data_IF_726074586276
#
_entry.id   IF_726074586276
#
_cell.length_a   1.000
_cell.length_b   1.000
_cell.length_c   1.000
_cell.angle_alpha   90.00
_cell.angle_beta   90.00
_cell.angle_gamma   90.00
#
_symmetry.space_group_name_H-M   'P 1'
#
loop_
_entity.id
_entity.type
_entity.pdbx_description
1 polymer ?
#
# COMPACT_ATOMS: atom_id res chain seq x y z
N UNK A 1 -27.63 30.53 -17.30
CA UNK A 1 -26.15 29.29 -17.21
C UNK A 1 -26.81 28.24 -16.58
N UNK A 2 -26.68 27.21 -16.93
CA UNK A 2 -27.08 25.60 -16.33
C UNK A 2 -25.57 25.10 -15.50
N UNK A 3 -26.23 25.31 -13.69
CA UNK A 3 -24.96 24.82 -13.36
C UNK A 3 -25.34 22.99 -13.13
N UNK A 4 -24.36 22.63 -13.75
CA UNK A 4 -24.11 21.36 -14.25
C UNK A 4 -23.70 20.65 -13.17
N UNK A 5 -24.62 20.40 -11.80
CA UNK A 5 -23.60 19.55 -10.82
C UNK A 5 -22.94 18.21 -11.52
N UNK A 6 -21.66 18.75 -11.57
CA UNK A 6 -20.19 17.94 -11.54
C UNK A 6 -20.63 16.36 -10.90
N UNK A 7 -21.41 15.68 -11.36
CA UNK A 7 -21.31 14.54 -10.88
C UNK A 7 -20.42 13.73 -10.27
N UNK A 8 -20.13 13.68 -8.85
CA UNK A 8 -19.30 13.40 -7.41
C UNK A 8 -18.80 12.08 -8.17
N UNK A 9 -17.54 11.96 -8.31
CA UNK A 9 -16.77 10.59 -8.71
C UNK A 9 -16.88 9.38 -7.79
N UNK A 10 -17.31 8.32 -7.87
CA UNK A 10 -17.51 7.14 -6.90
C UNK A 10 -16.05 6.11 -6.94
N UNK A 11 -15.76 6.49 -5.89
CA UNK A 11 -14.35 5.25 -5.61
C UNK A 11 -14.57 4.33 -4.69
N UNK A 12 -14.88 3.14 -4.76
CA UNK A 12 -14.55 1.96 -4.26
C UNK A 12 -13.42 1.24 -3.99
N UNK A 13 -13.13 1.38 -2.48
CA UNK A 13 -11.18 1.57 -1.95
C UNK A 13 -11.90 0.13 -1.07
N UNK A 14 -10.73 -0.94 -0.94
CA UNK A 14 -10.85 -2.16 0.07
C UNK A 14 -9.56 -1.75 0.85
N UNK A 15 -9.69 -2.18 1.98
CA UNK A 15 -8.94 -1.72 2.72
C UNK A 15 -8.77 -0.79 3.98
N UNK A 16 -10.08 -0.64 3.83
CA UNK A 16 -10.27 1.25 4.19
C UNK A 16 -10.00 1.12 5.57
N UNK A 17 -9.71 0.39 6.55
CA UNK A 17 -9.83 0.12 7.83
C UNK A 17 -8.06 -0.55 8.11
N UNK A 18 -7.09 -0.64 7.28
CA UNK A 18 -5.88 -0.59 7.08
C UNK A 18 -5.36 0.80 6.85
N UNK A 19 -3.88 0.47 6.98
CA UNK A 19 -3.28 2.07 7.02
C UNK A 19 -3.21 2.74 6.30
N UNK A 20 -2.25 2.16 4.53
CA UNK A 20 -3.05 2.71 3.62
C UNK A 20 -3.98 3.26 2.90
N UNK A 21 -4.77 2.33 3.30
CA UNK A 21 -6.74 2.38 2.72
C UNK A 21 -7.35 3.68 3.46
N UNK A 22 -7.12 3.81 4.76
CA UNK A 22 -7.63 4.76 5.85
C UNK A 22 -7.50 5.86 5.01
N UNK A 23 -5.85 6.45 5.15
CA UNK A 23 -5.57 7.76 4.84
C UNK A 23 -6.03 8.51 3.19
N UNK A 24 -6.03 6.99 2.63
CA UNK A 24 -6.32 7.14 1.11
C UNK A 24 -7.86 7.45 1.01
N UNK A 25 -8.82 6.80 1.63
CA UNK A 25 -9.85 7.45 2.12
C UNK A 25 -10.33 8.92 2.09
N UNK A 26 -9.86 8.76 3.35
CA UNK A 26 -9.83 10.10 4.31
C UNK A 26 -9.56 11.55 2.88
N UNK A 27 -8.32 11.22 2.48
CA UNK A 27 -8.06 12.01 1.02
C UNK A 27 -8.62 12.23 0.15
N UNK A 28 -9.69 11.56 -0.11
CA UNK A 28 -10.82 11.47 -0.72
C UNK A 28 -12.15 12.37 -0.90
N UNK A 29 -12.35 11.47 0.00
CA UNK A 29 -13.91 12.53 1.20
C UNK A 29 -13.38 13.81 1.41
N UNK A 30 -12.52 14.34 1.61
CA UNK A 30 -11.67 15.87 1.92
C UNK A 30 -11.79 16.19 0.78
N UNK A 31 -11.43 15.65 -0.40
CA UNK A 31 -11.49 16.39 -1.79
C UNK A 31 -12.78 16.20 -2.61
N UNK A 32 -14.03 15.96 -1.51
CA UNK A 32 -15.53 15.73 -1.58
C UNK A 32 -15.96 14.75 -2.69
N UNK A 33 -15.42 13.30 -2.60
CA UNK A 33 -15.57 12.11 -3.85
C UNK A 33 -16.64 11.72 -2.73
N UNK A 34 -17.05 10.24 -3.45
CA UNK A 34 -18.15 9.34 -2.97
C UNK A 34 -17.52 8.21 -2.46
N UNK A 35 -16.93 7.79 -1.68
CA UNK A 35 -16.46 6.61 -1.31
C UNK A 35 -16.84 5.59 -0.54
N UNK A 36 -17.14 4.21 -1.35
CA UNK A 36 -17.56 3.26 -0.46
C UNK A 36 -16.45 2.09 0.19
N UNK A 37 -15.81 2.60 1.23
CA UNK A 37 -15.12 1.51 2.09
C UNK A 37 -15.04 -0.12 2.35
N UNK A 38 -14.62 -1.21 1.63
CA UNK A 38 -14.69 -2.61 2.16
C UNK A 38 -13.99 -3.17 2.94
N UNK A 39 -13.82 -3.46 4.21
CA UNK A 39 -12.70 -4.33 4.73
C UNK A 39 -13.18 -5.27 5.77
N UNK A 40 -12.21 -6.29 5.90
CA UNK A 40 -12.55 -7.52 6.74
C UNK A 40 -12.67 -7.11 8.32
N UNK A 41 -11.70 -6.03 9.01
CA UNK A 41 -11.25 -6.05 10.13
C UNK A 41 -11.04 -7.25 10.88
N UNK A 42 -10.03 -8.25 9.93
CA UNK A 42 -9.77 -8.99 10.89
C UNK A 42 -8.57 -8.75 12.11
N UNK A 43 -8.37 -9.60 12.93
CA UNK A 43 -7.38 -9.85 13.62
C UNK A 43 -5.94 -9.93 14.10
N UNK A 44 -5.75 -9.95 12.48
CA UNK A 44 -3.95 -9.85 12.30
C UNK A 44 -2.92 -8.96 13.24
N UNK A 45 -3.90 -7.60 13.44
CA UNK A 45 -3.34 -6.72 14.47
C UNK A 45 -4.53 -6.19 15.10
N UNK A 46 -3.89 -5.11 16.38
CA UNK A 46 -4.86 -4.36 16.95
C UNK A 46 -6.12 -4.13 16.13
N UNK A 47 -7.24 -4.73 16.69
CA UNK A 47 -8.86 -4.55 16.40
C UNK A 47 -9.34 -3.27 16.67
N UNK A 48 -8.39 -2.52 17.69
CA UNK A 48 -8.97 -1.07 18.21
C UNK A 48 -8.90 -0.32 17.46
N UNK A 49 -7.39 -0.41 16.66
CA UNK A 49 -6.88 0.92 15.80
C UNK A 49 -7.62 0.44 14.72
N UNK A 50 -8.15 -0.24 14.29
CA UNK A 50 -8.78 -0.71 13.07
C UNK A 50 -9.96 0.09 12.83
N UNK A 51 -10.96 -0.26 14.12
CA UNK A 51 -12.11 0.14 14.66
C UNK A 51 -11.92 1.79 14.42
N UNK A 52 -11.49 2.33 15.16
CA UNK A 52 -10.85 3.78 15.55
C UNK A 52 -10.83 4.04 13.85
N UNK A 53 -10.06 4.24 13.26
CA UNK A 53 -9.90 4.27 11.88
C UNK A 53 -10.97 4.56 11.24
N UNK A 54 -12.16 3.53 11.03
CA UNK A 54 -12.95 3.50 10.43
C UNK A 54 -13.91 4.51 11.24
N UNK A 55 -14.08 4.42 12.46
CA UNK A 55 -14.93 5.31 13.10
C UNK A 55 -14.86 6.96 12.73
N UNK A 56 -13.22 7.19 12.24
CA UNK A 56 -13.33 8.75 11.78
C UNK A 56 -13.87 8.31 10.13
N UNK A 57 -14.02 7.62 9.88
CA UNK A 57 -13.91 7.84 8.22
C UNK A 57 -15.69 7.80 8.36
N UNK A 58 -16.65 7.14 9.19
CA UNK A 58 -18.02 7.30 9.17
C UNK A 58 -18.62 8.29 9.09
N UNK A 59 -17.65 9.79 10.55
CA UNK A 59 -18.20 10.60 10.46
C UNK A 59 -18.40 11.56 8.94
N UNK A 60 -17.78 11.25 8.04
CA UNK A 60 -18.15 11.94 6.21
C UNK A 60 -19.18 11.21 5.54
N UNK A 61 -20.48 12.46 5.62
CA UNK A 61 -21.52 12.11 5.21
C UNK A 61 -21.51 11.22 3.64
N UNK A 62 -19.94 11.80 3.36
CA UNK A 62 -20.06 10.46 1.76
C UNK A 62 -19.01 9.31 2.04
N UNK A 63 -19.17 9.38 3.05
CA UNK A 63 -18.39 7.67 3.43
C UNK A 63 -19.72 6.51 3.26
N UNK A 64 -19.96 5.43 2.65
CA UNK A 64 -20.00 4.24 3.14
C UNK A 64 -19.28 2.93 3.41
N UNK A 65 -19.67 1.79 3.97
CA UNK A 65 -19.00 0.84 4.34
C UNK A 65 -19.91 -0.12 4.38
N UNK A 66 -19.05 -1.30 3.85
CA UNK A 66 -19.30 -2.71 4.07
C UNK A 66 -18.03 -3.98 5.12
N UNK A 67 -18.43 -4.43 6.15
CA UNK A 67 -17.68 -5.09 6.83
C UNK A 67 -17.43 -6.47 6.00
N UNK A 68 -16.82 -6.84 5.24
CA UNK A 68 -16.75 -8.39 4.49
C UNK A 68 -15.36 -8.99 3.77
N UNK A 69 -15.21 -10.04 4.07
CA UNK A 69 -13.64 -10.36 3.28
C UNK A 69 -13.67 -10.84 1.75
N UNK A 70 -12.92 -10.28 1.32
CA UNK A 70 -12.47 -10.36 -0.17
C UNK A 70 -12.64 -11.60 -1.09
N UNK A 71 -12.52 -13.16 -0.40
CA UNK A 71 -12.99 -14.03 -0.80
C UNK A 71 -14.59 -14.43 -0.68
N UNK A 72 -15.53 -13.87 -0.22
CA UNK A 72 -16.83 -13.89 -0.10
C UNK A 72 -17.33 -13.04 -0.90
N UNK A 73 -17.03 -13.64 -2.77
CA UNK A 73 -17.80 -13.05 -3.76
C UNK A 73 -19.13 -12.71 -3.79
N UNK A 74 -20.01 -12.85 -2.47
CA UNK A 74 -21.57 -12.24 -2.63
C UNK A 74 -21.41 -11.07 -1.79
N UNK A 75 -21.21 -11.30 -0.82
CA UNK A 75 -21.05 -9.77 0.14
C UNK A 75 -20.70 -8.58 -0.56
N UNK A 76 -19.30 -9.04 -1.54
CA UNK A 76 -18.37 -8.01 -1.98
C UNK A 76 -19.09 -7.79 -3.78
N UNK A 77 -19.76 -8.56 -4.74
CA UNK A 77 -20.56 -8.30 -5.45
C UNK A 77 -21.57 -7.52 -5.06
N UNK A 78 -22.73 -7.76 -4.17
CA UNK A 78 -23.89 -6.45 -3.43
C UNK A 78 -23.15 -5.32 -3.83
N UNK A 79 -21.61 -5.29 -2.75
CA UNK A 79 -21.19 -3.72 -2.54
C UNK A 79 -20.99 -3.34 -3.98
N UNK A 80 -20.04 -3.64 -4.89
CA UNK A 80 -19.67 -3.06 -5.91
C UNK A 80 -20.92 -2.94 -6.71
N UNK A 81 -21.83 -3.96 -7.28
CA UNK A 81 -22.57 -3.80 -8.24
C UNK A 81 -23.94 -2.53 -7.30
N UNK A 82 -24.36 -2.71 -6.33
CA UNK A 82 -25.07 -1.74 -5.78
C UNK A 82 -24.41 -0.26 -6.25
N UNK A 83 -23.16 -0.21 -5.57
CA UNK A 83 -22.26 1.28 -5.73
C UNK A 83 -22.10 1.91 -7.17
N UNK A 84 -21.83 0.78 -8.31
CA UNK A 84 -21.15 1.37 -9.51
C UNK A 84 -20.22 2.26 -9.44
N UNK A 85 -18.98 1.72 -8.91
CA UNK A 85 -18.00 2.51 -8.83
C UNK A 85 -17.24 3.07 -9.87
N UNK A 86 -16.93 4.57 -10.41
CA UNK A 86 -16.12 4.71 -11.60
C UNK A 86 -14.55 4.07 -12.02
N UNK A 87 -14.07 4.00 -10.16
CA UNK A 87 -12.59 3.83 -9.89
C UNK A 87 -12.48 2.82 -8.56
N UNK A 88 -11.47 1.90 -8.72
CA UNK A 88 -11.57 1.22 -7.78
C UNK A 88 -10.07 1.10 -7.47
N UNK A 89 -9.94 1.11 -5.86
CA UNK A 89 -8.59 1.48 -5.40
C UNK A 89 -8.51 0.06 -4.46
N UNK A 90 -7.53 -1.08 -4.79
CA UNK A 90 -7.79 -2.07 -3.90
C UNK A 90 -6.65 -2.47 -3.72
N UNK A 91 -6.68 -1.92 -2.37
CA UNK A 91 -5.79 -2.23 -0.90
C UNK A 91 -5.33 -2.93 -0.28
N UNK A 92 -6.96 -3.60 0.42
CA UNK A 92 -7.43 -5.46 0.87
C UNK A 92 -5.78 -6.19 0.70
N UNK A 93 -5.06 -6.58 1.20
CA UNK A 93 -4.24 -7.73 1.15
C UNK A 93 -3.85 -8.31 3.08
N UNK A 94 -3.69 -9.38 2.80
CA UNK A 94 -2.64 -10.19 3.73
C UNK A 94 -1.38 -9.22 3.45
N UNK A 95 -0.44 -8.94 4.55
CA UNK A 95 0.09 -8.09 4.23
C UNK A 95 1.30 -8.62 5.30
N UNK A 96 2.67 -8.65 4.87
CA UNK A 96 3.98 -9.08 6.22
C UNK A 96 4.77 -10.06 5.34
N UNK A 97 5.79 -10.23 5.65
CA UNK A 97 6.77 -11.46 4.74
C UNK A 97 6.64 -12.47 6.01
N UNK A 98 6.60 -12.10 7.31
CA UNK A 98 7.07 -13.29 8.25
C UNK A 98 6.14 -14.11 8.70
N UNK A 99 4.90 -13.47 8.59
CA UNK A 99 3.49 -14.08 8.60
C UNK A 99 3.34 -14.62 7.68
N UNK A 100 3.63 -14.96 6.55
CA UNK A 100 3.18 -15.46 5.24
C UNK A 100 4.16 -16.49 4.87
N UNK A 101 4.83 -17.40 6.10
CA UNK A 101 5.61 -17.98 6.39
C UNK A 101 5.12 -19.28 7.65
N UNK A 102 4.34 -18.30 8.09
CA UNK A 102 3.38 -19.18 9.71
C UNK A 102 2.01 -19.56 9.12
N UNK A 103 1.41 -18.84 8.24
CA UNK A 103 0.35 -18.63 7.83
C UNK A 103 -0.45 -18.18 6.16
N UNK A 104 -0.07 -19.32 4.92
CA UNK A 104 0.52 -18.99 4.16
C UNK A 104 -0.97 -19.32 3.18
N UNK A 105 -2.03 -19.68 4.15
CA UNK A 105 -3.54 -20.20 3.64
C UNK A 105 -4.20 -18.90 3.37
N UNK A 106 -3.93 -18.03 4.52
CA UNK A 106 -4.42 -16.43 4.89
C UNK A 106 -3.86 -15.67 3.58
N UNK A 107 -2.51 -16.30 2.85
CA UNK A 107 -2.50 -15.18 1.82
C UNK A 107 -3.07 -15.34 0.50
N UNK A 108 -2.81 -16.96 0.43
CA UNK A 108 -3.66 -17.71 -0.74
C UNK A 108 -5.08 -16.92 -0.85
N UNK A 109 -6.18 -17.10 0.10
CA UNK A 109 -7.43 -16.35 0.38
C UNK A 109 -7.47 -15.09 0.31
N UNK A 110 -6.57 -14.44 0.40
CA UNK A 110 -6.82 -12.92 0.43
C UNK A 110 -6.20 -12.31 -0.42
N UNK A 111 -5.10 -12.70 -1.48
CA UNK A 111 -4.48 -11.93 -1.89
C UNK A 111 -4.43 -12.59 -3.68
N UNK A 112 -4.96 -14.40 -3.53
CA UNK A 112 -4.77 -14.56 -4.86
C UNK A 112 -6.59 -14.73 -5.24
N UNK A 113 -7.10 -15.36 -4.31
CA UNK A 113 -8.95 -15.30 -4.79
C UNK A 113 -9.02 -13.74 -4.60
N UNK A 114 -9.01 -13.30 -3.47
CA UNK A 114 -9.61 -12.04 -3.04
C UNK A 114 -9.25 -10.59 -4.13
N UNK A 115 -8.11 -11.02 -4.69
CA UNK A 115 -7.70 -9.82 -5.91
C UNK A 115 -8.80 -10.71 -7.14
N UNK A 116 -8.53 -11.97 -7.60
CA UNK A 116 -9.41 -12.61 -8.70
C UNK A 116 -10.76 -11.90 -8.02
N UNK A 117 -11.18 -12.29 -7.16
CA UNK A 117 -12.43 -11.95 -6.95
C UNK A 117 -13.00 -9.83 -7.54
N UNK A 118 -12.01 -9.26 -6.99
CA UNK A 118 -12.29 -8.26 -7.47
C UNK A 118 -11.74 -7.34 -8.81
N UNK A 119 -10.77 -7.93 -9.46
CA UNK A 119 -10.76 -8.14 -10.89
C UNK A 119 -11.90 -8.34 -11.87
N UNK A 120 -12.46 -9.58 -11.23
CA UNK A 120 -13.61 -10.34 -12.43
C UNK A 120 -14.44 -9.00 -12.08
N UNK A 121 -15.17 -8.37 -10.83
CA UNK A 121 -16.10 -7.56 -10.58
C UNK A 121 -15.82 -5.69 -11.30
N UNK A 122 -14.44 -5.60 -11.44
CA UNK A 122 -13.59 -4.64 -11.83
C UNK A 122 -14.19 -5.21 -13.82
N UNK A 123 -13.72 -6.54 -14.22
CA UNK A 123 -14.35 -6.10 -15.53
C UNK A 123 -15.48 -5.73 -15.82
N UNK A 124 -16.72 -6.90 -14.94
CA UNK A 124 -17.98 -6.65 -15.02
C UNK A 124 -19.18 -5.85 -15.41
N UNK A 125 -18.33 -4.31 -14.30
CA UNK A 125 -18.67 -3.09 -14.36
C UNK A 125 -17.96 -2.05 -15.36
N UNK A 126 -16.98 -1.99 -16.26
CA UNK A 126 -16.20 -1.74 -16.70
C UNK A 126 -15.90 -0.72 -16.45
N UNK A 127 -15.54 -0.70 -15.31
CA UNK A 127 -14.36 0.14 -14.51
C UNK A 127 -13.33 1.13 -15.13
N UNK A 128 -13.41 2.51 -15.07
CA UNK A 128 -12.46 3.22 -15.90
C UNK A 128 -11.01 3.20 -15.48
N UNK A 129 -10.87 2.70 -13.87
CA UNK A 129 -9.33 2.46 -14.22
C UNK A 129 -9.71 1.84 -12.37
N UNK A 130 -8.88 0.51 -12.67
CA UNK A 130 -8.30 -0.64 -11.38
C UNK A 130 -6.96 0.07 -10.73
N UNK A 131 -6.94 0.09 -9.77
CA UNK A 131 -5.76 0.64 -8.86
C UNK A 131 -5.35 -0.34 -7.94
N UNK A 132 -3.97 -1.45 -7.97
CA UNK A 132 -3.92 -2.50 -7.39
C UNK A 132 -2.72 -2.66 -6.30
N UNK A 133 -2.48 -2.28 -5.32
CA UNK A 133 -1.73 -2.33 -4.32
C UNK A 133 -0.90 -4.04 -4.35
N UNK A 134 0.51 -3.39 -5.05
CA UNK A 134 1.40 -4.75 -5.24
C UNK A 134 2.59 -4.03 -4.16
N UNK A 135 3.90 -4.83 -4.08
CA UNK A 135 4.72 -4.95 -3.03
C UNK A 135 6.19 -4.60 -3.67
N UNK A 136 6.95 -3.47 -2.96
CA UNK A 136 8.85 -4.15 -2.96
C UNK A 136 9.14 -5.19 -3.18
N UNK A 137 8.16 -6.23 -2.31
CA UNK A 137 8.91 -7.31 -2.23
C UNK A 137 9.19 -8.42 -3.41
N UNK A 138 7.90 -7.87 -4.36
CA UNK A 138 8.64 -8.96 -5.90
C UNK A 138 9.61 -8.46 -6.67
N UNK A 139 10.35 -7.82 -6.09
CA UNK A 139 11.71 -7.60 -6.80
C UNK A 139 12.48 -8.92 -6.15
N UNK A 140 12.32 -9.47 -4.89
CA UNK A 140 12.77 -10.86 -4.50
C UNK A 140 14.11 -10.49 -4.19
N UNK A 141 14.95 -11.43 -5.27
CA UNK A 141 16.36 -11.77 -5.00
C UNK A 141 17.45 -10.91 -5.91
N UNK A 142 16.93 -9.82 -6.53
CA UNK A 142 17.41 -8.47 -6.95
C UNK A 142 18.33 -8.16 -6.34
N UNK A 143 19.42 -7.51 -7.00
CA UNK A 143 20.22 -7.37 -5.65
C UNK A 143 20.98 -5.67 -6.10
N UNK A 144 20.30 -5.78 -7.46
CA UNK A 144 21.11 -4.10 -8.36
C UNK A 144 19.84 -2.73 -8.05
N UNK A 145 20.19 -1.58 -6.78
CA UNK A 145 19.48 -0.61 -7.01
C UNK A 145 19.84 0.39 -8.05
N UNK A 146 18.69 1.29 -7.61
CA UNK A 146 17.35 1.42 -7.59
C UNK A 146 16.60 0.29 -8.16
N UNK A 147 15.60 -0.06 -7.45
CA UNK A 147 14.40 -1.15 -8.00
C UNK A 147 13.80 -0.13 -9.69
N UNK A 148 13.90 -0.95 -10.31
CA UNK A 148 12.93 -0.31 -11.62
C UNK A 148 11.67 -1.53 -12.28
N UNK A 149 10.84 -0.69 -12.29
CA UNK A 149 9.94 -1.23 -12.73
C UNK A 149 9.89 -2.25 -13.90
N UNK A 150 10.66 -2.08 -14.93
CA UNK A 150 11.18 -2.95 -15.98
C UNK A 150 11.96 -4.22 -15.77
N UNK A 151 12.59 -3.81 -14.31
CA UNK A 151 13.54 -5.19 -13.63
C UNK A 151 12.79 -6.76 -13.32
N UNK A 152 13.33 -7.38 -13.85
CA UNK A 152 12.93 -8.85 -13.75
C UNK A 152 12.71 -9.02 -12.26
N UNK A 153 11.27 -9.67 -11.72
CA UNK A 153 11.03 -10.34 -10.52
C UNK A 153 10.25 -11.81 -10.70
N UNK A 154 11.60 -12.61 -10.99
CA UNK A 154 11.28 -13.72 -11.52
C UNK A 154 11.61 -14.74 -9.90
N UNK A 155 12.44 -14.46 -9.03
CA UNK A 155 12.95 -15.10 -7.76
C UNK A 155 12.41 -14.37 -6.82
N UNK A 156 10.93 -14.79 -6.19
CA UNK A 156 10.70 -14.31 -5.20
C UNK A 156 11.23 -15.40 -3.96
N UNK A 157 11.45 -14.47 -2.97
CA UNK A 157 12.01 -15.10 -1.63
C UNK A 157 10.98 -15.28 -0.58
N UNK A 158 9.68 -14.78 -0.53
CA UNK A 158 9.10 -14.91 0.42
C UNK A 158 7.68 -15.39 -0.25
N UNK A 159 6.58 -15.92 0.36
CA UNK A 159 5.35 -16.76 -0.28
C UNK A 159 4.62 -15.33 -0.22
N UNK A 160 4.33 -14.17 0.43
CA UNK A 160 3.92 -12.50 0.26
C UNK A 160 4.40 -12.45 -0.68
N UNK A 161 5.78 -12.10 -1.43
CA UNK A 161 5.70 -11.89 -2.30
C UNK A 161 5.70 -12.65 -3.85
N UNK A 162 5.15 -13.70 -3.41
CA UNK A 162 5.25 -14.76 -4.78
C UNK A 162 3.22 -14.41 -5.10
N UNK A 163 2.65 -14.24 -4.07
CA UNK A 163 1.32 -13.72 -3.65
C UNK A 163 1.01 -12.45 -4.76
N UNK A 164 2.36 -11.42 -3.97
CA UNK A 164 2.35 -10.26 -4.78
C UNK A 164 2.24 -10.33 -6.52
N UNK A 165 3.32 -11.09 -6.67
CA UNK A 165 3.41 -11.58 -8.41
C UNK A 165 2.75 -11.40 -9.16
N UNK A 166 2.29 -13.17 -8.68
CA UNK A 166 0.83 -13.74 -9.39
C UNK A 166 -0.14 -12.66 -9.09
N UNK A 167 -0.73 -11.41 -8.49
CA UNK A 167 -1.38 -10.82 -8.70
C UNK A 167 -1.16 -9.88 -10.04
N UNK A 168 -0.07 -9.69 -9.82
CA UNK A 168 0.07 -8.51 -11.20
C UNK A 168 0.10 -9.43 -12.66
N UNK A 169 0.58 -10.80 -12.47
CA UNK A 169 0.23 -11.62 -13.62
C UNK A 169 -1.26 -11.75 -13.91
N UNK A 170 -1.95 -11.95 -13.25
CA UNK A 170 -3.71 -12.20 -12.88
C UNK A 170 -3.52 -10.79 -13.65
N UNK A 171 -3.70 -9.99 -13.15
CA UNK A 171 -3.82 -8.35 -13.71
C UNK A 171 -3.64 -7.76 -14.78
N UNK A 172 -2.12 -8.36 -15.34
CA UNK A 172 -1.87 -7.89 -16.95
C UNK A 172 -2.72 -9.24 -17.38
N UNK A 173 -3.04 -10.21 -17.25
CA UNK A 173 -3.59 -11.29 -18.41
C UNK A 173 -5.31 -10.44 -18.26
N UNK A 174 -5.89 -10.08 -17.19
CA UNK A 174 -7.06 -9.20 -17.33
C UNK A 174 -7.31 -8.01 -18.29
N UNK A 175 -6.52 -7.54 -17.96
CA UNK A 175 -6.15 -6.17 -18.95
C UNK A 175 -6.24 -6.34 -20.68
N UNK A 176 -4.82 -7.56 -20.68
CA UNK A 176 -5.12 -8.10 -22.11
C UNK A 176 -6.22 -8.25 -22.62
N UNK A 177 -6.70 -9.61 -22.06
CA UNK A 177 -8.01 -10.26 -23.06
C UNK A 177 -9.65 -8.90 -22.69
N UNK A 178 -9.52 -8.67 -21.73
CA UNK A 178 -10.62 -7.64 -21.46
C UNK A 178 -10.34 -6.04 -21.79
N UNK A 179 -9.24 -5.74 -21.56
CA UNK A 179 -8.93 -4.45 -21.82
C UNK A 179 -9.35 -3.53 -20.88
N UNK A 180 -9.54 -4.18 -19.34
CA UNK A 180 -9.68 -3.49 -18.19
C UNK A 180 -8.72 -2.56 -17.65
N UNK A 181 -8.08 -1.61 -17.35
CA UNK A 181 -7.14 -0.64 -17.40
C UNK A 181 -6.95 -0.77 -15.74
N UNK A 182 -5.86 -1.24 -15.68
CA UNK A 182 -5.09 -1.52 -14.47
C UNK A 182 -3.48 -0.76 -14.24
N UNK A 183 -3.69 -0.35 -13.02
CA UNK A 183 -2.64 0.16 -12.51
C UNK A 183 -1.93 -0.76 -11.38
N UNK A 184 -0.98 -1.46 -11.41
CA UNK A 184 0.00 -1.73 -10.22
C UNK A 184 0.60 -0.49 -9.59
N UNK A 185 0.86 -1.21 -7.91
CA UNK A 185 1.21 0.06 -7.39
C UNK A 185 2.35 -0.70 -6.06
N UNK A 186 3.73 -0.82 -6.68
CA UNK A 186 4.68 -1.37 -5.72
C UNK A 186 5.15 -0.60 -4.78
N UNK A 187 4.09 -0.62 -3.45
CA UNK A 187 4.76 0.44 -2.48
C UNK A 187 6.19 -0.43 -1.71
N UNK A 188 6.66 0.60 -1.31
CA UNK A 188 8.10 0.50 -0.01
C UNK A 188 7.74 0.84 1.06
N UNK A 189 8.56 1.06 1.78
CA UNK A 189 7.91 0.76 3.24
C UNK A 189 7.79 1.93 3.84
N UNK A 190 6.30 2.01 3.78
CA UNK A 190 5.49 3.42 4.40
C UNK A 190 5.22 3.40 5.72
N UNK A 191 5.40 4.56 6.30
CA UNK A 191 5.33 5.05 7.86
C UNK A 191 4.64 6.17 8.09
N UNK A 192 3.97 6.68 9.35
CA UNK A 192 3.64 7.41 9.56
C UNK A 192 2.25 7.15 11.20
N UNK A 193 1.45 8.15 11.05
CA UNK A 193 0.52 7.67 11.72
C UNK A 193 -0.44 7.25 11.35
N UNK A 194 -1.13 6.45 12.53
CA UNK A 194 -2.39 5.09 12.22
C UNK A 194 -1.57 4.39 11.74
N UNK A 195 -0.32 4.38 11.80
CA UNK A 195 0.79 3.37 11.15
C UNK A 195 0.14 2.34 11.58
N UNK A 196 0.98 0.62 10.73
CA UNK A 196 0.69 -0.96 11.10
C UNK A 196 1.65 -1.17 12.51
N UNK A 197 1.03 -1.69 13.69
CA UNK A 197 1.53 -2.41 14.99
C UNK A 197 2.85 -3.35 14.49
N UNK A 198 2.37 -4.49 13.27
CA UNK A 198 3.39 -5.05 12.69
C UNK A 198 5.02 -5.08 12.42
N UNK A 199 4.98 -3.66 11.82
CA UNK A 199 6.17 -2.75 11.61
C UNK A 199 7.30 -2.18 12.71
N UNK A 200 8.50 -2.48 11.96
CA UNK A 200 9.43 -2.35 13.15
C UNK A 200 9.29 -0.86 13.32
N UNK A 201 9.36 -0.09 13.09
CA UNK A 201 8.80 1.38 13.70
C UNK A 201 8.12 1.63 14.65
N UNK A 202 6.93 0.94 14.88
CA UNK A 202 5.54 1.15 15.55
C UNK A 202 6.62 -0.24 17.02
N UNK A 203 7.10 -1.01 16.79
CA UNK A 203 7.29 -1.99 17.48
C UNK A 203 8.19 -1.17 18.64
N UNK A 204 9.51 -0.87 17.43
CA UNK A 204 10.36 -0.46 18.40
C UNK A 204 10.20 0.81 19.45
N UNK A 205 9.15 2.08 18.85
CA UNK A 205 8.68 3.07 19.83
C UNK A 205 7.26 2.30 20.59
N UNK A 206 6.70 1.57 20.75
CA UNK A 206 6.28 0.38 21.64
C UNK A 206 7.32 0.13 22.59
N UNK A 207 8.56 -0.47 22.28
CA UNK A 207 9.42 -1.68 23.39
C UNK A 207 10.38 -0.20 23.86
N UNK A 208 10.71 0.69 23.33
CA UNK A 208 11.57 1.95 24.03
C UNK A 208 10.42 2.97 24.98
N UNK A 209 9.13 2.96 24.64
CA UNK A 209 8.32 3.49 25.96
C UNK A 209 8.06 2.60 27.01
N UNK A 210 8.24 1.04 26.57
CA UNK A 210 8.41 0.39 27.74
C UNK A 210 9.28 -0.06 28.75
N UNK A 211 10.72 0.47 27.99
CA UNK A 211 11.91 0.40 28.47
C UNK A 211 12.47 -1.70 28.23
N UNK A 212 11.79 -2.43 27.04
CA UNK A 212 11.76 -3.37 26.44
C UNK A 212 12.76 -3.30 25.38
N UNK A 213 13.31 -4.54 25.77
CA UNK A 213 14.58 -4.82 24.22
C UNK A 213 13.94 -4.50 22.45
N UNK A 214 14.48 -3.75 22.16
CA UNK A 214 14.27 -3.93 20.51
C UNK A 214 14.65 -5.10 19.80
N UNK A 215 14.60 -5.68 19.31
CA UNK A 215 15.84 -6.62 17.86
C UNK A 215 15.49 -5.85 16.76
N UNK A 216 17.54 -5.61 16.59
CA UNK A 216 17.54 -5.12 15.36
C UNK A 216 18.49 -6.14 14.91
N UNK A 217 17.16 -6.95 13.30
CA UNK A 217 18.47 -8.23 13.09
C UNK A 217 19.25 -7.73 11.50
N UNK A 218 19.88 -8.41 11.22
CA UNK A 218 21.25 -8.13 10.47
C UNK A 218 22.36 -7.70 11.11
N UNK A 219 22.41 -7.45 12.52
CA UNK A 219 23.51 -6.25 13.19
C UNK A 219 23.29 -5.09 12.63
N UNK A 220 21.74 -4.66 12.34
CA UNK A 220 21.39 -3.13 12.22
C UNK A 220 21.86 -2.74 10.90
N UNK A 221 23.17 -3.56 10.21
CA UNK A 221 22.92 -2.77 8.56
C UNK A 221 21.99 -3.42 7.67
N UNK A 222 21.17 -2.82 7.72
CA UNK A 222 20.07 -2.63 6.63
C UNK A 222 19.63 -1.09 6.41
N UNK A 223 19.24 -1.37 4.90
CA UNK A 223 18.64 0.04 4.51
C UNK A 223 17.14 -0.37 4.22
N UNK A 224 16.30 1.15 3.97
CA UNK A 224 15.10 1.12 3.26
C UNK A 224 14.55 2.29 2.97
N UNK A 225 13.99 2.40 1.92
CA UNK A 225 13.12 3.71 1.39
C UNK A 225 12.20 3.80 1.79
N UNK A 226 12.09 4.89 3.26
CA UNK A 226 10.86 4.86 4.09
C UNK A 226 10.60 6.00 3.50
N UNK A 227 9.04 5.63 3.11
CA UNK A 227 7.90 6.68 2.72
C UNK A 227 7.24 6.96 3.23
N UNK A 228 6.86 9.03 3.73
CA UNK A 228 5.55 9.56 4.51
C UNK A 228 4.45 8.84 4.18
N UNK A 229 3.30 8.71 5.01
CA UNK A 229 1.84 8.31 4.51
C UNK A 229 1.26 8.95 3.90
N UNK A 230 1.71 10.66 4.27
CA UNK A 230 0.84 11.84 3.26
C UNK A 230 1.50 11.51 1.61
N UNK A 231 2.54 11.67 1.28
CA UNK A 231 3.08 11.34 0.24
C UNK A 231 2.85 10.04 -0.42
N UNK A 232 2.49 8.98 0.12
CA UNK A 232 2.13 8.21 -0.31
C UNK A 232 0.41 7.89 -1.29
N UNK A 233 0.06 8.88 -0.07
CA UNK A 233 -1.63 8.96 -0.62
C UNK A 233 -1.71 10.28 -1.57
N UNK A 234 -0.34 11.23 -1.91
CA UNK A 234 -0.97 12.68 -2.96
C UNK A 234 -0.15 11.48 -4.02
N UNK A 235 0.23 10.53 -3.89
CA UNK A 235 1.13 9.85 -5.51
C UNK A 235 -0.22 8.95 -5.83
N UNK A 236 -1.25 8.21 -5.41
CA UNK A 236 -2.50 7.53 -5.43
C UNK A 236 -3.64 8.57 -5.89
N UNK A 237 -3.79 9.70 -5.36
CA UNK A 237 -4.69 10.48 -5.39
C UNK A 237 -4.28 11.33 -6.92
N UNK A 238 -3.07 11.86 -7.09
CA UNK A 238 -2.60 11.90 -8.60
C UNK A 238 -2.85 11.09 -9.55
N UNK A 239 -3.29 10.04 -9.58
CA UNK A 239 -2.43 8.95 -10.33
C UNK A 239 -4.01 8.28 -10.96
N UNK A 240 -4.89 8.44 -9.98
CA UNK A 240 -6.44 8.19 -10.87
C UNK A 240 -7.17 8.40 -11.70
N UNK A 241 -6.54 9.79 -12.24
CA UNK A 241 -7.19 10.29 -13.98
C UNK A 241 -5.78 9.69 -14.52
N UNK A 242 -4.86 9.17 -14.71
CA UNK A 242 -3.80 8.61 -15.21
C UNK A 242 -4.10 7.34 -15.47
N UNK A 243 -5.11 7.25 -15.62
CA UNK A 243 -5.42 5.28 -16.62
C UNK A 243 -4.31 5.30 -17.98
N UNK A 244 -4.16 3.95 -18.00
CA UNK A 244 -3.02 3.65 -18.66
C UNK A 244 -3.62 3.19 -20.03
N UNK A 245 -3.04 3.36 -20.98
CA UNK A 245 -3.72 3.39 -22.71
C UNK A 245 -2.86 2.70 -23.51
N UNK A 246 -2.56 1.56 -23.86
CA UNK A 246 -1.51 0.84 -24.65
C UNK A 246 -1.63 1.08 -26.61
N UNK A 247 -2.65 2.16 -26.52
CA UNK A 247 -2.87 2.71 -27.88
C UNK A 247 -2.37 4.10 -28.25
N UNK A 248 -1.43 4.16 -26.88
CA UNK A 248 -0.32 5.33 -27.02
C UNK A 248 0.62 4.96 -27.30
N UNK A 249 1.88 5.59 -28.10
CA UNK A 249 3.47 4.76 -27.62
C UNK A 249 3.66 5.19 -26.62
N UNK A 250 4.70 4.56 -26.44
CA UNK A 250 5.73 4.27 -24.88
C UNK A 250 6.21 5.84 -24.99
N UNK A 251 5.45 6.81 -23.91
CA UNK A 251 5.81 8.22 -24.24
C UNK A 251 7.43 8.51 -23.33
N UNK A 252 7.39 7.34 -22.39
CA UNK A 252 8.76 7.49 -21.35
C UNK A 252 9.93 6.40 -21.42
N UNK A 253 11.10 6.95 -21.40
CA UNK A 253 12.61 6.02 -21.11
C UNK A 253 12.25 4.66 -20.10
N UNK A 254 12.19 3.65 -20.15
CA UNK A 254 11.91 2.52 -19.36
C UNK A 254 10.20 2.81 -18.84
N UNK A 255 9.16 3.30 -19.65
CA UNK A 255 8.27 2.94 -19.27
C UNK A 255 7.20 1.25 -18.84
N UNK A 256 6.67 1.12 -18.04
CA UNK A 256 6.29 -0.01 -17.68
C UNK A 256 4.51 -0.13 -18.28
N UNK A 257 4.71 0.40 -19.51
CA UNK A 257 3.15 0.67 -20.08
C UNK A 257 3.10 -0.53 -20.85
N UNK A 258 2.44 -1.96 -20.78
CA UNK A 258 2.14 -3.30 -21.88
C UNK A 258 1.59 -2.70 -22.97
N UNK A 259 2.67 -3.36 -23.86
CA UNK A 259 2.31 -3.24 -25.59
C UNK A 259 0.95 -3.72 -25.91
N UNK A 260 0.75 -4.79 -25.25
CA UNK A 260 -0.69 -5.51 -25.04
C UNK A 260 -2.03 -4.94 -24.81
N UNK A 261 -1.68 -4.43 -23.36
CA UNK A 261 -2.45 -4.25 -22.63
C UNK A 261 -2.29 -2.66 -22.22
N UNK A 262 -3.90 -2.57 -22.00
CA UNK A 262 -4.22 -0.74 -21.14
C UNK A 262 -3.47 -1.00 -19.14
N UNK A 263 -2.54 -1.74 -19.08
CA UNK A 263 -1.66 -2.13 -17.99
C UNK A 263 -0.37 -0.99 -17.25
N UNK A 264 -0.48 -0.87 -16.54
CA UNK A 264 0.99 -0.25 -16.23
C UNK A 264 1.49 -0.65 -14.60
N UNK A 265 2.61 -1.01 -13.95
CA UNK A 265 3.75 -0.99 -12.95
C UNK A 265 4.05 0.35 -12.74
N UNK A 266 3.87 0.71 -11.47
CA UNK A 266 4.79 1.84 -10.94
C UNK A 266 5.15 1.54 -9.66
N UNK A 267 6.57 1.85 -9.45
CA UNK A 267 6.89 2.14 -8.03
C UNK A 267 6.57 3.51 -7.14
N UNK A 268 5.96 3.22 -6.17
CA UNK A 268 5.85 4.36 -5.24
C UNK A 268 6.80 4.35 -3.98
N UNK A 269 7.26 5.30 -3.54
CA UNK A 269 8.67 5.34 -2.90
C UNK A 269 9.18 6.42 -2.43
N UNK A 270 10.08 6.98 -1.61
CA UNK A 270 11.05 7.74 -1.74
C UNK A 270 12.18 8.24 -1.90
N UNK A 271 12.53 7.13 -2.84
CA UNK A 271 13.89 7.06 -3.30
C UNK A 271 15.32 7.37 -2.49
N UNK A 272 15.01 7.61 -1.41
CA UNK A 272 16.35 7.72 -0.34
C UNK A 272 16.69 6.42 0.51
N UNK A 273 17.63 6.20 0.62
CA UNK A 273 18.18 4.91 1.41
C UNK A 273 18.69 5.28 2.48
N UNK A 274 17.42 5.31 4.26
CA UNK A 274 17.72 5.18 5.31
C UNK A 274 18.17 4.12 5.71
N UNK A 275 19.30 4.20 6.66
CA UNK A 275 20.06 3.20 7.79
C UNK A 275 19.06 2.86 8.71
N UNK A 276 19.03 1.66 9.03
CA UNK A 276 18.25 1.66 9.77
C UNK A 276 18.09 1.85 11.56
N UNK A 277 19.89 2.13 11.80
CA UNK A 277 20.33 2.64 12.72
C UNK A 277 20.12 3.89 13.33
N UNK A 278 20.31 4.50 11.78
CA UNK A 278 19.44 5.77 11.70
C UNK A 278 18.48 6.29 12.18
N UNK A 279 17.63 5.64 11.68
CA UNK A 279 16.12 5.64 11.99
C UNK A 279 15.72 5.35 13.57
N UNK A 280 16.51 4.59 13.87
CA UNK A 280 16.08 3.75 15.76
C UNK A 280 17.04 5.51 16.47
N UNK A 281 17.83 5.77 16.06
CA UNK A 281 18.22 6.82 16.38
C UNK A 281 17.43 8.49 16.61
N UNK A 282 16.62 8.12 15.72
CA UNK A 282 15.82 9.62 15.76
C UNK A 282 14.66 9.25 16.65
N UNK A 283 14.41 7.73 16.12
CA UNK A 283 13.12 7.28 17.16
C UNK A 283 13.86 7.60 18.50
N UNK A 284 14.84 7.37 19.40
CA UNK A 284 15.75 7.65 20.42
C UNK A 284 15.56 9.52 20.70
N UNK A 285 15.30 10.23 19.67
CA UNK A 285 15.45 11.67 20.19
C UNK A 285 14.61 12.38 20.40
N UNK A 286 13.58 11.52 19.71
CA UNK A 286 11.84 12.52 19.61
C UNK A 286 11.23 12.10 20.91
N UNK A 287 11.12 11.03 21.18
CA UNK A 287 11.39 10.00 22.73
C UNK A 287 11.97 10.20 23.88
N UNK A 288 12.91 10.63 23.56
CA UNK A 288 13.77 11.09 24.78
C UNK A 288 13.84 10.07 25.99
N UNK A 289 14.04 9.04 24.94
CA UNK A 289 14.76 7.59 25.54
C UNK A 289 15.63 6.69 25.01
N UNK A 290 16.35 5.91 25.48
CA UNK A 290 17.44 5.19 24.61
C UNK A 290 16.88 3.62 25.12
N UNK A 291 16.89 3.20 23.49
CA UNK A 291 16.59 1.60 23.28
C UNK A 291 17.62 0.71 23.71
N UNK A 292 16.97 -0.22 24.50
CA UNK A 292 17.97 -1.29 25.16
C UNK A 292 17.69 -2.41 23.59
N UNK A 293 18.99 -2.32 23.22
CA UNK A 293 19.23 -2.96 21.65
C UNK A 293 19.69 -4.70 21.67
N UNK A 294 18.99 -5.28 21.10
CA UNK A 294 19.48 -6.65 20.80
C UNK A 294 19.89 -7.05 19.57
N UNK A 295 20.80 -7.12 19.15
CA UNK A 295 21.59 -7.34 17.49
C UNK A 295 21.35 -8.88 17.82
N UNK A 296 20.57 -9.16 15.98
CA UNK A 296 20.19 -10.61 15.78
C UNK A 296 20.84 -11.12 14.57
N UNK A 297 20.68 -11.96 14.22
CA UNK A 297 21.14 -12.19 12.72
C UNK A 297 20.10 -12.08 11.68
N UNK A 298 20.50 -12.15 10.60
CA UNK A 298 19.46 -11.95 8.98
C UNK A 298 18.25 -12.88 9.06
N UNK A 299 17.00 -12.38 9.18
CA UNK A 299 15.59 -13.23 9.14
C UNK A 299 15.56 -13.99 7.75
N UNK A 300 14.81 -15.08 7.92
CA UNK A 300 14.35 -15.61 6.95
C UNK A 300 13.56 -14.67 5.88
N UNK A 301 13.52 -14.66 4.49
CA UNK A 301 12.76 -13.77 3.63
C UNK A 301 12.91 -12.58 3.78
N UNK A 302 14.06 -11.73 4.43
CA UNK A 302 14.03 -10.09 4.88
C UNK A 302 14.98 -10.04 3.81
N UNK A 303 15.16 -9.11 3.09
CA UNK A 303 16.00 -8.11 2.36
C UNK A 303 17.23 -7.37 2.70
N UNK A 304 18.62 -7.20 2.70
CA UNK A 304 18.77 -6.27 3.04
C UNK A 304 18.90 -5.13 2.54
N UNK A 305 18.25 -4.33 1.42
CA UNK A 305 18.34 -3.13 1.23
C UNK A 305 16.73 -3.34 0.80
N UNK A 306 16.27 -2.13 0.21
CA UNK A 306 15.53 -1.50 -0.57
C UNK A 306 15.28 -0.13 -1.04
N UNK A 307 15.30 0.33 -2.48
CA UNK A 307 15.27 1.39 -2.77
C UNK A 307 14.39 1.51 -4.08
N UNK A 308 13.56 2.50 -4.00
CA UNK A 308 12.98 2.95 -5.70
C UNK A 308 13.28 3.72 -6.37
N UNK A 309 13.51 3.51 -7.63
CA UNK A 309 13.43 3.98 -9.14
C UNK A 309 11.49 4.88 -8.70
N UNK A 310 11.47 5.82 -8.59
CA UNK A 310 9.81 6.34 -8.65
C UNK A 310 9.75 7.89 -9.84
N UNK A 311 10.78 7.46 -10.73
CA UNK A 311 10.94 8.72 -12.07
C UNK A 311 9.19 8.67 -13.00
N UNK A 312 9.01 6.95 -13.50
CA UNK A 312 8.43 6.75 -13.78
C UNK A 312 6.98 7.31 -13.28
N UNK A 313 6.93 7.56 -11.99
CA UNK A 313 5.52 7.92 -11.42
C UNK A 313 5.40 9.12 -11.31
N UNK A 314 6.57 9.94 -10.96
CA UNK A 314 6.79 11.74 -10.98
C UNK A 314 6.46 12.06 -12.84
N UNK A 315 7.01 11.48 -14.11
CA UNK A 315 7.00 11.74 -15.00
C UNK A 315 5.40 11.67 -15.21
N UNK A 316 4.80 10.84 -14.80
CA UNK A 316 3.17 10.63 -15.26
C UNK A 316 2.48 11.74 -14.50
N UNK A 317 2.74 11.79 -12.97
CA UNK A 317 1.77 12.19 -12.31
C UNK A 317 2.21 13.44 -11.95
N UNK A 318 3.65 13.91 -11.50
CA UNK A 318 4.27 15.20 -10.91
C UNK A 318 4.40 14.37 -9.47
N UNK A 319 4.58 13.17 -9.24
CA UNK A 319 4.62 12.66 -7.92
C UNK A 319 6.06 13.38 -7.15
N UNK A 320 5.94 14.10 -6.16
CA UNK A 320 7.42 14.25 -5.18
C UNK A 320 7.23 14.17 -4.15
N UNK A 321 7.83 13.11 -3.14
CA UNK A 321 7.88 12.82 -1.94
C UNK A 321 8.63 13.92 -0.99
N UNK A 322 8.25 15.08 -0.56
CA UNK A 322 8.52 15.74 0.28
C UNK A 322 9.63 15.94 2.09
N UNK A 323 8.28 14.73 2.58
CA UNK A 323 8.36 14.50 4.01
C UNK A 323 9.88 13.91 4.27
N UNK A 324 10.93 15.20 5.18
CA UNK A 324 11.83 14.38 5.59
C UNK A 324 11.27 13.31 6.69
N UNK A 325 12.59 11.77 6.88
CA UNK A 325 11.80 11.25 7.61
C UNK A 325 11.67 11.33 8.55
N UNK A 326 12.86 12.79 9.50
CA UNK A 326 13.01 12.93 10.71
C UNK A 326 11.50 13.92 10.66
N UNK A 327 10.80 14.55 10.32
CA UNK A 327 9.48 14.97 10.57
C UNK A 327 8.45 13.97 10.47
N UNK A 328 8.51 12.51 9.77
CA UNK A 328 7.17 11.91 9.64
C UNK A 328 7.57 11.06 10.73
N UNK A 329 9.06 11.02 11.51
CA UNK A 329 8.99 10.05 12.86
C UNK A 329 7.83 10.85 14.01
N UNK A 330 8.51 12.02 13.92
CA UNK A 330 8.11 13.15 14.86
C UNK A 330 6.73 13.12 15.38
N UNK A 331 5.62 13.24 13.73
CA UNK A 331 4.33 12.85 13.48
C UNK A 331 3.99 11.99 13.78
N UNK A 332 4.56 10.62 13.81
CA UNK A 332 4.09 9.48 14.17
C UNK A 332 4.24 8.97 15.47
N UNK A 333 5.27 9.62 16.37
CA UNK A 333 5.01 9.68 17.48
C UNK A 333 4.21 10.29 18.77
N UNK A 334 3.82 11.49 17.89
CA UNK A 334 2.83 12.47 18.38
C UNK A 334 1.76 11.98 18.24
N UNK A 335 1.07 11.53 17.69
CA UNK A 335 -0.35 10.75 17.21
C UNK A 335 0.09 9.46 18.09
N UNK A 336 1.09 8.42 18.10
CA UNK A 336 1.30 7.16 19.27
C UNK A 336 1.14 7.37 20.52
N UNK A 337 1.57 8.56 20.79
CA UNK A 337 1.25 8.93 22.65
C UNK A 337 -0.24 9.44 22.48
N UNK A 338 -0.31 10.26 21.72
CA UNK A 338 -1.95 10.98 21.94
C UNK A 338 -3.12 9.53 22.06
N UNK A 339 -2.64 8.29 21.03
CA UNK A 339 -3.77 7.26 20.89
C UNK A 339 -3.43 5.86 21.94
N UNK A 340 -2.15 6.03 22.36
CA UNK A 340 -2.14 4.86 22.95
C UNK A 340 -1.61 4.79 24.78
N UNK A 341 -1.26 6.80 24.79
CA UNK A 341 -1.29 6.77 26.44
C UNK A 341 -2.18 8.18 26.32
#
# INVERSE_FOLDING_TARGET
MKNYKKMKTKIFITGTSGFIGFHTAKKFLNRGYLVYGYDSINNYYDVKLKKARLDILKKYKKFKFTKGNLENKKTLNKSILRFKPKIIIHLAAQAGVRYSIEKPDKYLNSNIIGTFNVIELAKKINVKHLIIGSSSSVYGANTKFPFKEIDKTDHQISFYAATKKSTESMAHSYSSLWKVPITMLRFFTVYGPWGRPDMAYFKFTKNILNGKKINIYNKGKMYRDYTYIDDIVDGIFKLINKVPNNKQSKKYKNDSLSRVAPFRILNIGNTKKIYLLDFINTLEKVLKKKAIKKYLPMQKGDVHSTLSDTNLLKKITGYNPKTKYQIGIKKFINWYLSFYK
#
